data_IF_705136058635
#
_entry.id   IF_705136058635
#
_cell.length_a   1.000
_cell.length_b   1.000
_cell.length_c   1.000
_cell.angle_alpha   90.00
_cell.angle_beta   90.00
_cell.angle_gamma   90.00
#
_symmetry.space_group_name_H-M   'P 1'
#
loop_
_entity.id
_entity.type
_entity.pdbx_description
1 polymer ?
#
# COMPACT_ATOMS: atom_id res chain seq x y z
N UNK A 1 8.79 6.03 3.98
CA UNK A 1 8.86 5.40 2.48
C UNK A 1 9.15 4.44 2.34
N UNK A 2 7.66 3.23 2.43
CA UNK A 2 8.17 2.07 1.86
C UNK A 2 8.20 1.55 0.30
N UNK A 3 8.86 1.06 -0.08
CA UNK A 3 8.22 0.62 -1.38
C UNK A 3 7.17 -0.61 -1.72
N UNK A 4 6.01 -0.53 -2.14
CA UNK A 4 4.61 -1.63 -2.12
C UNK A 4 4.58 -1.85 -3.49
N UNK A 5 3.97 -2.44 -4.06
CA UNK A 5 3.75 -2.79 -4.93
C UNK A 5 1.68 -2.75 -4.75
N UNK A 6 1.30 -1.83 -6.06
CA UNK A 6 0.07 -0.89 -5.54
C UNK A 6 -1.07 -1.65 -7.14
N UNK A 7 -2.40 -2.11 -6.59
CA UNK A 7 -3.04 -1.88 -8.00
C UNK A 7 -4.32 -1.23 -7.76
N UNK A 8 -4.82 -0.82 -8.50
CA UNK A 8 -6.07 0.30 -8.83
C UNK A 8 -7.48 -0.87 -8.59
N UNK A 9 -8.50 -0.45 -7.92
CA UNK A 9 -9.74 -1.18 -7.72
C UNK A 9 -10.01 -1.28 -9.33
N UNK A 10 -11.12 -2.32 -10.31
CA UNK A 10 -11.67 -2.20 -11.07
C UNK A 10 -13.05 -1.47 -11.26
N UNK A 11 -13.15 -1.63 -10.07
CA UNK A 11 -15.20 -1.41 -9.74
C UNK A 11 -15.32 0.14 -9.31
N UNK A 12 -16.17 0.78 -9.67
CA UNK A 12 -16.40 2.02 -9.42
C UNK A 12 -18.13 1.90 -9.68
N UNK A 13 -18.58 2.56 -8.67
CA UNK A 13 -20.01 2.43 -8.18
C UNK A 13 -20.35 2.47 -6.67
N UNK A 14 -20.62 4.11 -5.95
CA UNK A 14 -20.52 4.65 -4.70
C UNK A 14 -22.06 3.62 -4.07
N UNK A 15 -21.74 2.72 -3.24
CA UNK A 15 -23.41 2.88 -2.47
C UNK A 15 -22.93 3.57 -1.19
N UNK A 16 -23.85 4.79 -1.52
CA UNK A 16 -24.69 5.45 -0.33
C UNK A 16 -25.09 4.70 0.69
N UNK A 17 -24.58 5.01 1.69
CA UNK A 17 -25.76 4.39 2.95
C UNK A 17 -25.49 5.63 4.36
N UNK A 18 -26.89 5.95 4.15
CA UNK A 18 -27.26 7.25 4.96
C UNK A 18 -27.25 7.03 6.57
N UNK A 19 -27.21 7.90 7.28
CA UNK A 19 -27.71 7.59 8.28
C UNK A 19 -27.81 7.29 9.95
N UNK A 20 -26.89 7.72 10.91
CA UNK A 20 -27.37 8.02 12.28
C UNK A 20 -27.63 7.30 13.24
N UNK A 21 -27.21 7.55 14.80
CA UNK A 21 -27.52 7.37 16.16
C UNK A 21 -26.34 6.24 16.04
N UNK A 22 -25.75 6.17 18.03
CA UNK A 22 -26.54 6.89 18.47
C UNK A 22 -25.05 7.66 19.48
N UNK A 23 -25.00 8.67 20.32
CA UNK A 23 -24.02 9.13 21.18
C UNK A 23 -24.08 7.83 22.22
N UNK A 24 -22.64 8.09 23.08
CA UNK A 24 -22.75 8.32 24.66
C UNK A 24 -21.13 8.39 24.88
N UNK A 25 -20.91 9.56 25.80
CA UNK A 25 -19.83 9.95 26.57
C UNK A 25 -19.20 9.07 27.83
N UNK A 26 -17.84 8.28 28.06
CA UNK A 26 -17.14 8.42 29.01
C UNK A 26 -15.87 8.35 29.27
N UNK A 27 -15.22 9.54 29.84
CA UNK A 27 -13.90 9.55 30.08
C UNK A 27 -13.86 8.75 31.15
N UNK A 28 -12.16 8.06 31.42
CA UNK A 28 -12.04 7.84 32.72
C UNK A 28 -10.10 7.98 32.61
N UNK A 29 -9.54 8.88 32.99
CA UNK A 29 -8.07 8.91 33.52
C UNK A 29 -7.49 7.80 34.29
N UNK A 30 -6.24 7.35 34.04
CA UNK A 30 -5.64 6.03 35.09
C UNK A 30 -4.11 5.85 34.59
N UNK A 31 -2.87 6.76 34.64
CA UNK A 31 -1.64 6.56 34.59
C UNK A 31 -0.93 5.28 35.00
N UNK A 32 0.02 4.86 34.46
CA UNK A 32 1.41 4.55 34.74
C UNK A 32 1.83 3.46 35.63
N UNK A 33 2.49 2.11 35.24
CA UNK A 33 3.68 2.34 35.28
C UNK A 33 4.18 0.59 34.35
N UNK A 34 5.37 1.50 34.38
CA UNK A 34 6.74 0.38 33.39
C UNK A 34 7.06 -0.96 34.11
N UNK A 35 6.99 -2.16 33.52
CA UNK A 35 7.79 -3.33 33.11
C UNK A 35 8.32 -4.16 32.14
N UNK A 36 9.41 -4.24 32.15
CA UNK A 36 9.92 -5.59 30.72
C UNK A 36 9.17 -6.65 30.33
N UNK A 37 9.57 -7.11 29.96
CA UNK A 37 9.36 -8.30 29.39
C UNK A 37 8.03 -8.21 28.30
N UNK A 38 7.76 -8.93 27.70
CA UNK A 38 7.34 -10.06 26.86
C UNK A 38 7.27 -9.91 25.12
N UNK A 39 7.31 -10.99 24.27
CA UNK A 39 6.91 -10.98 22.98
C UNK A 39 5.25 -10.33 22.89
N UNK A 40 5.10 -9.69 23.13
CA UNK A 40 3.28 -9.15 23.49
C UNK A 40 2.64 -8.66 22.33
N UNK A 41 2.08 -10.54 21.85
CA UNK A 41 1.20 -10.12 20.44
C UNK A 41 -0.13 -9.18 20.62
N UNK A 42 -0.01 -8.03 19.79
CA UNK A 42 -0.92 -7.32 19.52
C UNK A 42 -1.61 -6.83 21.41
N UNK A 43 -1.70 -5.78 21.39
CA UNK A 43 -2.63 -4.79 22.64
C UNK A 43 -3.45 -4.60 22.35
N UNK A 44 -4.47 -4.42 22.95
CA UNK A 44 -5.59 -4.02 22.22
C UNK A 44 -6.04 -2.68 22.16
N UNK A 45 -6.43 -2.06 20.74
CA UNK A 45 -6.24 -0.79 20.58
C UNK A 45 -8.11 -0.61 20.16
N UNK A 46 -8.69 -0.14 21.26
CA UNK A 46 -9.99 0.57 20.78
C UNK A 46 -9.59 1.71 19.62
N UNK A 47 -9.92 1.45 18.40
CA UNK A 47 -9.53 2.34 17.50
C UNK A 47 -10.74 3.09 16.95
N UNK A 48 -10.83 3.69 16.14
CA UNK A 48 -12.51 4.74 15.71
C UNK A 48 -12.95 3.78 14.61
N UNK A 49 -14.07 3.49 14.48
CA UNK A 49 -15.08 3.15 13.60
C UNK A 49 -14.24 3.61 11.63
N UNK A 50 -13.38 3.51 11.22
CA UNK A 50 -12.70 3.67 10.22
C UNK A 50 -12.57 2.10 9.33
N UNK A 51 -12.96 1.91 8.21
CA UNK A 51 -13.14 1.03 7.15
C UNK A 51 -11.89 0.04 7.18
N UNK A 52 -11.04 0.98 6.99
CA UNK A 52 -9.68 0.34 7.26
C UNK A 52 -8.59 1.29 7.27
N UNK A 53 -7.25 1.54 8.25
CA UNK A 53 -5.99 2.40 8.56
C UNK A 53 -4.92 1.23 8.09
N UNK A 54 -3.77 2.40 7.71
CA UNK A 54 -2.53 1.65 8.05
C UNK A 54 -1.83 2.62 8.78
N UNK A 55 -0.81 2.04 9.92
CA UNK A 55 0.22 2.70 10.38
C UNK A 55 1.47 2.24 10.22
N UNK A 56 2.35 3.09 9.60
CA UNK A 56 4.27 2.96 10.07
C UNK A 56 4.24 1.93 11.18
N UNK A 57 5.53 0.90 11.01
CA UNK A 57 6.16 0.38 12.07
C UNK A 57 6.73 1.92 12.95
N UNK A 58 6.79 1.37 14.47
CA UNK A 58 6.84 2.30 15.86
C UNK A 58 8.36 2.90 15.59
N UNK A 59 9.74 1.84 15.08
CA UNK A 59 10.73 2.00 14.87
C UNK A 59 11.14 2.53 13.41
N UNK A 60 11.42 3.84 12.98
CA UNK A 60 12.32 4.13 11.65
C UNK A 60 13.46 3.39 11.74
N UNK A 61 13.59 2.86 10.21
CA UNK A 61 15.08 2.05 9.73
C UNK A 61 16.36 3.52 9.77
N UNK A 62 16.02 4.77 9.18
CA UNK A 62 16.67 5.96 8.97
C UNK A 62 16.32 6.82 8.36
N UNK A 63 16.79 7.82 8.47
CA UNK A 63 16.26 9.59 7.96
C UNK A 63 17.80 10.04 6.91
N UNK A 64 17.33 10.24 5.68
CA UNK A 64 17.90 10.45 4.33
C UNK A 64 17.51 11.52 3.57
N UNK A 65 18.37 12.12 2.50
CA UNK A 65 18.02 12.67 1.60
C UNK A 65 16.97 12.00 0.31
N UNK A 66 16.23 12.00 -0.24
CA UNK A 66 15.64 11.49 -1.62
C UNK A 66 16.67 11.09 -2.77
N UNK A 67 17.35 11.67 -2.30
CA UNK A 67 18.56 11.04 -3.88
C UNK A 67 19.49 9.79 -3.46
N UNK A 68 20.10 10.08 -2.38
CA UNK A 68 20.62 9.04 -1.14
C UNK A 68 20.02 7.66 -1.72
N UNK A 69 18.65 7.81 -1.56
CA UNK A 69 17.69 6.78 -1.19
C UNK A 69 17.18 6.41 -2.84
N UNK A 70 17.16 6.97 -3.89
CA UNK A 70 16.92 6.76 -5.18
C UNK A 70 17.91 5.67 -6.18
N UNK A 71 19.45 6.16 -4.92
CA UNK A 71 20.29 5.28 -5.94
C UNK A 71 20.06 3.57 -5.15
N UNK A 72 19.77 3.83 -4.23
CA UNK A 72 19.16 2.49 -3.16
C UNK A 72 18.39 1.26 -3.49
N UNK A 73 17.22 2.07 -3.91
CA UNK A 73 16.03 1.60 -5.09
C UNK A 73 16.14 1.57 -6.47
N UNK A 74 17.00 1.65 -6.76
CA UNK A 74 17.12 1.76 -8.62
C UNK A 74 16.27 2.69 -8.93
N UNK A 75 15.61 3.71 -8.23
CA UNK A 75 14.86 3.93 -9.06
C UNK A 75 15.01 5.90 -8.78
N UNK A 76 16.14 6.15 -9.76
CA UNK A 76 16.30 7.74 -10.15
C UNK A 76 15.36 8.78 -10.23
N UNK A 77 14.05 8.21 -10.67
CA UNK A 77 13.20 9.06 -11.35
C UNK A 77 12.14 9.75 -9.76
N UNK A 78 12.69 8.84 -8.58
CA UNK A 78 12.17 9.05 -6.81
C UNK A 78 11.90 10.60 -6.33
N UNK A 79 13.09 11.52 -6.74
CA UNK A 79 12.96 13.22 -6.08
C UNK A 79 11.65 13.77 -7.13
N UNK A 80 11.52 13.45 -8.21
CA UNK A 80 10.06 14.02 -9.11
C UNK A 80 9.03 13.11 -8.55
N UNK A 81 9.17 11.63 -8.23
CA UNK A 81 8.12 11.50 -7.98
C UNK A 81 7.31 11.84 -6.14
N UNK A 82 7.98 12.50 -5.32
CA UNK A 82 8.08 13.31 -4.04
C UNK A 82 7.31 14.37 -5.04
N UNK A 83 8.19 15.25 -5.70
CA UNK A 83 7.47 16.63 -6.13
C UNK A 83 6.24 16.60 -7.02
N UNK A 84 5.80 15.37 -7.82
CA UNK A 84 4.99 15.14 -8.25
C UNK A 84 3.68 15.22 -7.30
N UNK A 85 3.99 14.22 -6.45
CA UNK A 85 2.83 13.65 -5.01
C UNK A 85 2.74 15.33 -4.35
N UNK A 86 3.80 15.85 -3.64
CA UNK A 86 3.45 16.88 -3.28
C UNK A 86 2.38 18.12 -4.39
N UNK A 87 2.86 18.12 -5.25
CA UNK A 87 2.21 19.48 -5.88
C UNK A 87 0.91 18.53 -5.76
N UNK A 88 0.43 17.32 -6.59
CA UNK A 88 -0.79 16.67 -6.38
C UNK A 88 -1.73 16.99 -4.95
N UNK A 89 -0.90 16.45 -3.53
CA UNK A 89 -1.78 17.14 -2.65
C UNK A 89 -2.04 18.14 -2.46
N UNK A 90 -1.16 19.29 -3.01
CA UNK A 90 -1.88 20.85 -2.58
C UNK A 90 -2.66 21.80 -3.65
N UNK A 91 -2.82 20.65 -4.80
CA UNK A 91 -4.18 20.86 -5.32
C UNK A 91 -4.91 20.19 -5.71
N UNK A 92 -5.18 19.24 -4.45
CA UNK A 92 -6.25 18.02 -4.57
C UNK A 92 -7.96 19.07 -3.96
N UNK A 93 -8.27 20.11 -3.92
CA UNK A 93 -9.16 21.19 -3.73
C UNK A 93 -9.09 22.14 -4.77
N UNK A 94 -8.74 22.22 -6.00
CA UNK A 94 -8.62 22.97 -6.85
C UNK A 94 -9.60 23.16 -8.07
N UNK A 95 -11.02 23.03 -7.64
CA UNK A 95 -11.42 23.31 -8.99
C UNK A 95 -12.07 24.48 -9.22
N UNK A 96 -10.88 25.25 -9.49
CA UNK A 96 -10.66 26.80 -9.79
C UNK A 96 -10.04 27.24 -10.44
N UNK A 97 -10.35 27.36 -11.82
CA UNK A 97 -9.83 28.05 -13.35
C UNK A 97 -8.61 27.37 -14.02
N UNK A 98 -9.35 26.25 -15.17
CA UNK A 98 -8.83 26.20 -16.22
C UNK A 98 -8.91 27.28 -17.10
N UNK A 99 -7.68 28.47 -16.61
CA UNK A 99 -7.31 29.28 -17.73
C UNK A 99 -6.15 29.93 -16.87
N UNK A 100 -5.01 29.97 -17.48
CA UNK A 100 -3.39 30.81 -17.14
C UNK A 100 -2.87 30.34 -15.91
N UNK A 101 -2.29 29.51 -15.87
CA UNK A 101 -0.83 29.71 -15.37
C UNK A 101 0.42 28.58 -15.86
N UNK A 102 1.39 29.55 -16.61
CA UNK A 102 2.66 29.54 -17.06
C UNK A 102 3.08 28.36 -15.90
N UNK A 103 3.94 27.44 -17.07
CA UNK A 103 5.72 26.83 -16.85
C UNK A 103 5.30 26.62 -15.44
N UNK A 104 4.46 25.79 -14.84
CA UNK A 104 4.76 24.81 -13.36
C UNK A 104 6.13 23.81 -12.83
N UNK A 105 7.12 24.84 -12.26
CA UNK A 105 7.99 24.72 -11.65
C UNK A 105 7.41 23.55 -10.42
N UNK A 106 7.48 22.67 -10.33
CA UNK A 106 7.46 21.64 -9.15
C UNK A 106 8.39 22.21 -7.94
N UNK A 107 7.51 22.03 -6.65
CA UNK A 107 7.87 22.78 -5.23
C UNK A 107 9.16 21.78 -5.32
N UNK A 108 10.45 22.37 -5.53
CA UNK A 108 11.45 21.37 -4.77
C UNK A 108 11.64 20.91 -3.22
N UNK A 109 11.99 19.77 -3.19
CA UNK A 109 11.81 19.01 -1.86
C UNK A 109 13.19 18.89 -1.14
N UNK A 110 13.86 19.37 -0.70
CA UNK A 110 15.38 19.75 -0.03
C UNK A 110 15.40 19.16 1.19
N UNK A 111 13.97 18.61 1.90
CA UNK A 111 13.87 17.52 3.24
C UNK A 111 14.61 16.54 3.14
N UNK A 112 14.83 15.92 4.27
CA UNK A 112 15.11 14.88 4.96
C UNK A 112 14.08 13.53 4.68
N UNK A 113 13.64 12.84 4.09
CA UNK A 113 12.91 11.72 4.12
C UNK A 113 12.91 10.87 5.59
N UNK A 114 12.05 10.49 6.43
CA UNK A 114 11.98 9.17 7.54
C UNK A 114 11.97 7.81 6.56
N UNK A 115 12.70 6.64 6.54
CA UNK A 115 12.29 5.70 6.35
C UNK A 115 11.83 4.53 6.99
N UNK A 116 10.57 3.62 6.78
CA UNK A 116 10.07 2.52 7.56
C UNK A 116 10.30 1.17 7.26
N UNK A 117 10.94 -0.07 7.60
CA UNK A 117 10.55 -0.92 7.07
C UNK A 117 9.61 -1.56 7.33
N UNK A 118 7.97 -1.39 7.51
CA UNK A 118 6.86 -1.87 7.61
C UNK A 118 6.10 -0.79 7.96
N UNK A 119 4.87 -1.65 7.56
CA UNK A 119 3.64 -0.47 7.75
C UNK A 119 2.26 -1.52 8.54
N UNK A 120 1.36 -1.33 9.00
CA UNK A 120 0.52 -2.50 10.05
C UNK A 120 -0.80 -1.95 8.91
N UNK A 121 -1.75 -2.67 8.22
CA UNK A 121 -3.24 -2.34 7.97
C UNK A 121 -3.50 -2.84 8.92
N UNK A 122 -4.93 -2.50 9.33
CA UNK A 122 -5.81 -2.97 10.34
C UNK A 122 -7.21 -2.77 9.46
N UNK A 123 -8.01 -3.63 9.21
CA UNK A 123 -9.39 -3.81 8.89
C UNK A 123 -10.30 -4.32 9.58
N UNK A 124 -11.55 -3.90 9.37
CA UNK A 124 -12.52 -4.30 10.19
C UNK A 124 -13.04 -5.51 9.51
N UNK A 125 -13.13 -6.67 9.84
CA UNK A 125 -14.17 -7.76 9.55
C UNK A 125 -15.41 -8.19 10.13
N UNK A 126 -16.21 -8.11 9.78
CA UNK A 126 -17.57 -7.99 10.70
C UNK A 126 -18.21 -10.05 10.62
N UNK A 127 -17.34 -10.55 10.38
CA UNK A 127 -17.77 -11.77 10.34
C UNK A 127 -16.93 -12.88 11.10
N UNK A 128 -15.70 -12.27 11.60
CA UNK A 128 -15.00 -12.61 12.52
C UNK A 128 -15.00 -12.60 13.91
N UNK A 129 -15.53 -13.54 14.64
CA UNK A 129 -15.62 -13.51 15.87
C UNK A 129 -14.37 -13.65 17.06
N UNK A 130 -13.52 -14.02 16.02
CA UNK A 130 -11.76 -14.18 16.92
C UNK A 130 -11.02 -13.09 17.58
N UNK A 131 -11.05 -11.80 17.29
CA UNK A 131 -10.72 -10.62 17.78
C UNK A 131 -11.57 -9.57 18.66
N UNK A 132 -11.61 -9.51 19.77
CA UNK A 132 -12.08 -8.20 20.46
C UNK A 132 -12.40 -7.23 19.82
N UNK A 133 -13.35 -6.68 18.67
CA UNK A 133 -14.25 -5.84 18.08
C UNK A 133 -14.02 -6.15 16.65
N UNK A 134 -13.80 -7.11 16.37
CA UNK A 134 -14.01 -7.75 15.03
C UNK A 134 -12.80 -7.35 13.93
N UNK A 135 -11.57 -6.67 14.40
CA UNK A 135 -10.42 -6.37 13.94
C UNK A 135 -9.43 -6.72 13.37
N UNK A 136 -8.77 -7.31 12.10
CA UNK A 136 -8.15 -7.88 12.07
C UNK A 136 -6.63 -6.92 11.00
N UNK A 137 -5.35 -7.61 11.87
CA UNK A 137 -4.43 -6.73 11.51
C UNK A 137 -3.17 -7.45 10.42
N UNK A 138 -2.72 -7.29 9.66
CA UNK A 138 -1.46 -7.30 8.55
C UNK A 138 -0.69 -6.86 8.40
N UNK A 139 0.91 -7.39 8.63
CA UNK A 139 1.81 -6.38 8.57
C UNK A 139 2.52 -6.88 6.72
N UNK A 140 2.56 -5.37 6.47
CA UNK A 140 3.09 -5.06 5.11
C UNK A 140 4.13 -4.48 5.08
N UNK A 141 5.08 -5.63 4.64
CA UNK A 141 6.94 -5.06 4.35
C UNK A 141 7.37 -4.52 3.43
N UNK A 142 8.18 -3.39 3.22
CA UNK A 142 9.47 -3.36 2.32
C UNK A 142 10.34 -2.79 3.14
N UNK A 143 11.63 -3.95 2.70
CA UNK A 143 13.01 -3.73 3.20
C UNK A 143 13.66 -4.35 2.19
N UNK A 144 14.67 -3.56 2.37
CA UNK A 144 16.06 -4.38 1.41
C UNK A 144 16.99 -4.91 1.62
N UNK A 145 16.57 -6.11 2.64
CA UNK A 145 17.25 -7.10 3.23
C UNK A 145 16.09 -7.44 4.44
N UNK A 146 15.93 -8.58 4.32
CA UNK A 146 14.92 -9.78 4.88
C UNK A 146 15.97 -10.79 5.85
N UNK A 147 15.97 -10.93 7.15
CA UNK A 147 16.79 -11.88 7.96
C UNK A 147 17.85 -11.84 7.31
N UNK A 148 18.74 -11.08 6.75
CA UNK A 148 20.23 -11.15 6.24
C UNK A 148 20.48 -11.62 5.34
N UNK A 149 18.73 -12.16 4.45
CA UNK A 149 18.75 -12.48 3.24
C UNK A 149 18.08 -11.62 1.78
N UNK A 150 17.63 -11.89 0.76
CA UNK A 150 17.28 -10.77 -0.05
C UNK A 150 16.30 -9.82 0.33
N UNK A 151 16.29 -8.63 -0.59
CA UNK A 151 14.63 -7.81 -0.28
C UNK A 151 13.79 -8.49 -0.35
N UNK A 152 12.62 -7.83 0.48
CA UNK A 152 11.30 -8.41 0.74
C UNK A 152 10.16 -7.11 0.74
N UNK A 153 9.73 -7.22 -0.24
CA UNK A 153 8.60 -5.88 -0.79
C UNK A 153 7.04 -6.66 -1.36
N UNK A 154 6.64 -6.63 0.24
CA UNK A 154 4.97 -6.89 -0.34
C UNK A 154 4.25 -6.12 -1.04
N UNK A 155 3.49 -6.73 -2.00
CA UNK A 155 2.12 -6.32 -2.49
C UNK A 155 1.22 -5.77 -1.87
N UNK A 156 -0.22 -4.57 -2.43
CA UNK A 156 -0.93 -4.29 -1.99
C UNK A 156 -1.89 -3.75 -2.56
N UNK A 157 -3.00 -3.81 -2.15
CA UNK A 157 -4.49 -2.80 -2.56
C UNK A 157 -4.24 -1.90 -2.78
N UNK A 158 -4.82 -1.15 -3.18
CA UNK A 158 -5.29 0.48 -2.74
C UNK A 158 -6.56 0.99 -3.35
N UNK A 159 -7.15 1.83 -2.50
CA UNK A 159 -8.06 2.74 -3.09
C UNK A 159 -7.98 3.98 -2.99
N UNK A 160 -8.34 4.44 -4.39
CA UNK A 160 -7.74 5.36 -5.00
C UNK A 160 -8.56 6.47 -4.16
N UNK A 161 -10.02 6.34 -4.23
CA UNK A 161 -10.96 7.54 -3.10
C UNK A 161 -11.00 7.72 -1.96
N UNK A 162 -9.61 7.43 -1.17
CA UNK A 162 -9.23 8.03 0.25
C UNK A 162 -9.23 9.48 0.03
N UNK A 163 -9.77 10.48 0.21
CA UNK A 163 -9.28 11.64 1.20
C UNK A 163 -8.73 11.84 1.99
N UNK A 164 -7.44 12.45 1.57
CA UNK A 164 -6.53 12.47 2.87
C UNK A 164 -6.23 13.91 3.29
N UNK A 165 -6.87 14.71 4.61
CA UNK A 165 -6.30 15.95 5.61
C UNK A 165 -4.89 15.64 6.23
N UNK A 166 -3.61 16.62 6.01
CA UNK A 166 -2.81 15.97 7.17
C UNK A 166 -1.75 17.17 6.57
N UNK A 167 -0.96 17.59 7.34
CA UNK A 167 0.39 18.39 7.17
C UNK A 167 1.58 17.32 6.91
N UNK A 168 1.71 16.00 7.78
CA UNK A 168 2.71 15.11 7.95
C UNK A 168 2.05 13.90 6.36
N UNK A 169 2.33 13.95 5.57
CA UNK A 169 2.03 12.95 4.48
C UNK A 169 2.91 11.35 4.67
N UNK A 170 2.49 10.92 5.39
CA UNK A 170 2.54 9.36 5.41
C UNK A 170 2.55 8.72 4.07
N UNK A 171 3.57 8.34 3.64
CA UNK A 171 3.41 7.49 1.85
C UNK A 171 4.25 6.66 1.99
N UNK A 172 3.88 5.84 0.47
CA UNK A 172 4.16 4.51 0.37
C UNK A 172 4.98 4.69 -1.12
N UNK A 173 5.79 4.25 -1.78
CA UNK A 173 7.08 4.33 -3.26
C UNK A 173 5.80 3.17 -3.64
N UNK A 174 4.89 2.99 -4.60
CA UNK A 174 4.61 1.89 -5.67
C UNK A 174 5.01 1.48 -6.77
N UNK A 175 4.93 0.08 -7.08
CA UNK A 175 5.05 -0.23 -8.38
C UNK A 175 3.30 -0.40 -8.95
N UNK A 176 3.21 -0.07 -10.13
CA UNK A 176 1.84 -0.31 -10.37
C UNK A 176 1.68 -1.67 -11.25
N UNK A 177 0.89 -2.74 -11.04
CA UNK A 177 0.24 -3.78 -11.71
C UNK A 177 -1.22 -3.43 -12.57
N UNK A 178 -1.41 -3.70 -13.78
CA UNK A 178 -2.66 -3.59 -14.63
C UNK A 178 -3.01 -4.72 -15.09
N UNK A 179 -4.64 -5.06 -14.65
CA UNK A 179 -5.75 -6.14 -15.61
C UNK A 179 -5.09 -6.34 -16.91
N UNK A 180 -4.68 -7.59 -16.80
CA UNK A 180 -4.30 -8.07 -18.60
C UNK A 180 -5.62 -7.62 -19.21
N UNK A 181 -6.80 -8.57 -18.69
CA UNK A 181 -7.99 -8.46 -19.55
C UNK A 181 -8.76 -7.68 -18.71
N UNK A 182 -10.09 -7.52 -19.25
CA UNK A 182 -11.47 -6.78 -18.74
C UNK A 182 -12.47 -7.88 -18.08
N UNK A 183 -11.87 -9.22 -17.97
CA UNK A 183 -12.54 -10.47 -17.45
C UNK A 183 -11.54 -11.09 -16.22
N UNK A 184 -12.05 -11.95 -15.63
CA UNK A 184 -10.86 -13.01 -14.88
C UNK A 184 -10.70 -13.74 -15.91
N UNK A 185 -9.80 -15.04 -15.26
CA UNK A 185 -9.54 -16.02 -16.18
C UNK A 185 -10.55 -16.92 -15.80
N UNK A 186 -11.37 -17.62 -16.96
CA UNK A 186 -12.35 -18.43 -17.09
C UNK A 186 -11.87 -19.89 -16.61
N UNK A 187 -11.07 -20.47 -15.72
CA UNK A 187 -10.58 -21.71 -15.49
C UNK A 187 -10.27 -21.30 -13.82
N UNK A 188 -9.90 -20.45 -13.53
CA UNK A 188 -9.26 -20.31 -12.00
C UNK A 188 -10.40 -18.95 -11.30
N UNK A 189 -10.86 -18.26 -12.12
CA UNK A 189 -12.00 -16.90 -11.75
C UNK A 189 -10.91 -15.87 -11.55
N UNK A 190 -9.58 -16.28 -11.36
CA UNK A 190 -9.14 -15.21 -11.05
C UNK A 190 -8.59 -13.76 -11.43
N UNK A 191 -8.09 -12.88 -11.53
CA UNK A 191 -7.74 -11.54 -12.33
C UNK A 191 -6.30 -12.17 -12.51
N UNK A 192 -5.84 -11.61 -13.77
CA UNK A 192 -4.08 -11.79 -14.16
C UNK A 192 -3.81 -10.25 -14.21
N UNK A 193 -2.67 -10.13 -13.76
CA UNK A 193 -2.10 -8.47 -13.73
C UNK A 193 -1.04 -8.34 -14.04
N UNK A 194 -0.60 -8.04 -14.78
CA UNK A 194 1.34 -7.60 -15.45
C UNK A 194 1.55 -6.34 -14.70
N UNK A 195 2.75 -6.46 -14.54
CA UNK A 195 3.33 -5.16 -14.01
C UNK A 195 2.93 -4.14 -15.12
N UNK A 196 2.61 -2.90 -14.41
CA UNK A 196 2.11 -1.74 -15.21
C UNK A 196 3.65 -0.88 -16.02
N UNK A 197 3.93 -0.72 -17.04
CA UNK A 197 5.19 -0.06 -17.78
C UNK A 197 4.24 1.13 -18.24
N UNK A 198 4.75 2.54 -18.13
CA UNK A 198 4.54 3.24 -18.70
C UNK A 198 5.10 3.64 -19.99
N UNK A 199 4.91 3.52 -21.28
CA UNK A 199 5.39 3.51 -22.53
C UNK A 199 5.59 1.97 -23.58
N UNK A 200 5.45 1.15 -23.07
CA UNK A 200 5.61 -0.28 -23.24
C UNK A 200 7.01 -0.97 -23.07
N UNK A 201 7.88 -0.07 -22.39
CA UNK A 201 9.35 -0.62 -21.81
C UNK A 201 8.78 -1.28 -20.37
N UNK A 202 8.83 -2.64 -20.56
CA UNK A 202 8.75 -3.73 -19.40
C UNK A 202 9.83 -3.45 -18.22
N UNK A 203 11.15 -2.94 -18.64
CA UNK A 203 12.52 -2.22 -17.76
C UNK A 203 12.03 -0.62 -16.92
N UNK A 204 11.06 -0.45 -17.21
CA UNK A 204 10.87 0.80 -16.57
C UNK A 204 9.30 0.93 -15.42
N UNK A 205 8.90 -0.08 -14.53
CA UNK A 205 7.61 -0.20 -13.92
C UNK A 205 7.09 1.36 -13.64
N UNK A 206 5.70 1.21 -14.17
CA UNK A 206 4.97 2.77 -13.22
C UNK A 206 5.04 3.00 -12.40
N UNK A 207 6.28 3.79 -11.61
CA UNK A 207 5.60 4.00 -9.74
C UNK A 207 5.29 5.11 -9.77
N UNK A 208 4.40 5.54 -8.65
CA UNK A 208 4.35 6.16 -8.02
C UNK A 208 4.30 6.58 -6.29
N UNK A 209 4.27 7.60 -5.88
CA UNK A 209 4.34 7.68 -4.62
C UNK A 209 3.07 7.82 -3.79
N UNK A 210 2.35 6.88 -3.44
CA UNK A 210 0.65 7.14 -2.33
C UNK A 210 0.81 7.12 -1.10
N UNK A 211 -0.45 8.07 -0.85
CA UNK A 211 -0.51 8.26 0.54
C UNK A 211 -0.99 7.21 1.27
N UNK A 212 -0.41 6.91 2.72
CA UNK A 212 -0.74 6.10 3.19
C UNK A 212 -1.73 4.59 3.55
N UNK A 213 -2.98 5.78 3.55
CA UNK A 213 -4.30 5.44 4.28
C UNK A 213 -4.97 5.22 3.21
N UNK A 214 -4.60 5.25 1.58
CA UNK A 214 -5.26 4.80 0.31
C UNK A 214 -4.48 3.20 0.29
N UNK A 215 -3.97 2.59 1.32
CA UNK A 215 -3.59 1.32 1.05
C UNK A 215 -4.55 0.49 1.88
N UNK A 216 -5.43 0.18 1.28
CA UNK A 216 -6.40 -1.15 2.05
C UNK A 216 -5.32 -2.36 2.70
N UNK A 217 -5.20 -3.39 2.23
CA UNK A 217 -4.46 -4.53 2.79
C UNK A 217 -3.44 -4.99 1.90
N UNK A 218 -2.94 -6.01 2.25
CA UNK A 218 -1.54 -6.98 1.57
C UNK A 218 -2.28 -7.83 0.51
N UNK A 219 -2.24 -7.65 -1.05
CA UNK A 219 -2.69 -8.54 -1.91
C UNK A 219 -1.48 -9.61 -1.65
N UNK A 220 -1.94 -10.87 -2.58
CA UNK A 220 -1.47 -12.02 -2.90
C UNK A 220 -1.07 -11.91 -4.37
N UNK A 221 -0.18 -12.31 -5.13
CA UNK A 221 0.20 -12.60 -6.10
C UNK A 221 0.61 -14.20 -6.29
N UNK A 222 0.14 -14.83 -7.29
CA UNK A 222 0.66 -15.92 -7.78
C UNK A 222 1.45 -16.09 -9.11
N UNK A 223 2.55 -16.17 -9.36
CA UNK A 223 2.77 -16.45 -10.61
C UNK A 223 2.18 -17.21 -12.09
N UNK A 224 1.82 -16.30 -12.92
CA UNK A 224 1.25 -17.22 -14.01
C UNK A 224 2.56 -18.04 -14.70
N UNK A 225 2.49 -19.32 -14.47
CA UNK A 225 3.50 -20.28 -15.69
C UNK A 225 3.13 -19.73 -17.20
N UNK A 226 3.96 -19.60 -17.40
CA UNK A 226 3.78 -20.30 -19.43
C UNK A 226 4.00 -21.68 -19.48
N UNK A 227 4.60 -21.88 -20.84
CA UNK A 227 4.64 -23.36 -21.28
C UNK A 227 6.37 -23.72 -21.22
N UNK A 228 7.01 -22.33 -21.15
CA UNK A 228 8.74 -22.61 -20.36
C UNK A 228 8.97 -23.17 -19.07
N UNK A 229 9.72 -24.25 -19.02
CA UNK A 229 9.97 -24.86 -18.17
C UNK A 229 10.72 -23.72 -16.59
N UNK A 230 9.93 -23.63 -15.54
CA UNK A 230 10.26 -23.12 -14.34
C UNK A 230 11.73 -23.28 -13.78
N UNK A 231 12.89 -22.48 -13.81
CA UNK A 231 14.41 -22.67 -13.77
C UNK A 231 13.97 -23.28 -11.63
N UNK A 232 14.66 -24.46 -11.55
CA UNK A 232 14.39 -25.35 -10.13
C UNK A 232 15.93 -24.62 -9.15
N UNK A 233 16.33 -23.13 -9.98
CA UNK A 233 17.52 -22.83 -8.63
C UNK A 233 16.42 -21.42 -8.80
N UNK A 234 15.54 -21.30 -9.13
CA UNK A 234 14.51 -19.48 -8.99
C UNK A 234 14.20 -19.95 -7.29
N UNK A 235 14.54 -18.32 -6.51
CA UNK A 235 14.36 -18.63 -5.16
C UNK A 235 12.65 -17.92 -4.99
N UNK A 236 11.66 -18.27 -4.18
CA UNK A 236 10.34 -17.70 -3.60
C UNK A 236 11.03 -15.92 -3.78
N UNK A 237 12.08 -15.46 -3.30
CA UNK A 237 12.63 -14.17 -2.90
C UNK A 237 12.31 -13.57 -4.63
N UNK A 238 12.96 -14.38 -5.59
CA UNK A 238 12.54 -13.16 -6.89
C UNK A 238 11.46 -13.66 -7.95
N UNK A 239 10.00 -14.16 -7.22
CA UNK A 239 8.90 -14.84 -7.87
C UNK A 239 8.10 -13.28 -8.60
N UNK A 240 8.57 -12.42 -7.62
CA UNK A 240 7.79 -10.63 -8.07
C UNK A 240 8.30 -10.50 -9.52
N UNK A 241 10.03 -10.47 -9.43
CA UNK A 241 10.56 -10.22 -10.96
C UNK A 241 11.01 -10.68 -12.15
N UNK A 242 10.53 -12.38 -11.78
CA UNK A 242 10.99 -13.37 -13.10
C UNK A 242 9.63 -13.24 -13.69
N UNK A 243 8.30 -13.13 -13.24
CA UNK A 243 7.61 -13.73 -14.13
C UNK A 243 6.63 -12.56 -14.91
N UNK A 244 6.13 -12.50 -15.90
CA UNK A 244 5.55 -11.56 -16.87
C UNK A 244 4.20 -10.82 -15.69
N UNK A 245 3.43 -12.34 -15.48
CA UNK A 245 1.88 -12.18 -15.05
C UNK A 245 1.72 -12.63 -13.77
N UNK A 246 0.91 -12.43 -13.04
CA UNK A 246 0.95 -13.10 -12.06
C UNK A 246 -1.08 -12.75 -11.54
N UNK A 247 -1.35 -13.99 -10.85
CA UNK A 247 -2.88 -13.97 -10.68
C UNK A 247 -3.26 -13.59 -9.34
N UNK A 248 -4.45 -13.07 -9.02
CA UNK A 248 -4.39 -12.12 -7.83
C UNK A 248 -5.10 -13.07 -6.79
N UNK A 249 -4.24 -13.67 -5.62
CA UNK A 249 -4.90 -14.93 -5.12
C UNK A 249 -6.42 -14.45 -4.34
N UNK A 250 -7.24 -14.23 -4.69
CA UNK A 250 -8.69 -14.18 -3.74
C UNK A 250 -9.23 -15.04 -3.06
N UNK A 251 -8.38 -16.26 -3.23
CA UNK A 251 -9.17 -17.35 -2.54
C UNK A 251 -7.76 -17.98 -0.98
N UNK A 252 -6.88 -16.80 -0.99
CA UNK A 252 -5.96 -16.66 0.72
C UNK A 252 -6.81 -16.17 2.11
N UNK A 253 -7.76 -16.16 1.57
CA UNK A 253 -9.10 -15.87 3.14
C UNK A 253 -10.29 -15.09 2.17
N UNK A 254 -11.11 -15.22 3.13
CA UNK A 254 -12.41 -14.26 3.47
C UNK A 254 -12.90 -12.94 2.53
N UNK A 255 -12.01 -12.28 2.88
CA UNK A 255 -11.66 -10.59 2.53
C UNK A 255 -11.15 -10.47 1.39
N UNK A 256 -10.30 -11.26 0.70
CA UNK A 256 -9.31 -11.03 -0.35
C UNK A 256 -10.23 -11.55 -1.40
N UNK A 257 -11.45 -12.70 -1.46
CA UNK A 257 -12.28 -12.97 -2.25
C UNK A 257 -13.55 -12.02 -1.94
N UNK A 258 -13.71 -10.94 -1.34
CA UNK A 258 -14.77 -9.87 -1.16
C UNK A 258 -14.12 -8.44 -1.68
N UNK A 259 -12.52 -8.26 -2.05
CA UNK A 259 -12.24 -7.21 -2.40
C UNK A 259 -12.02 -7.30 -3.97
N UNK A 260 -11.99 -8.54 -4.70
CA UNK A 260 -11.61 -8.91 -5.53
C UNK A 260 -13.42 -9.82 -7.07
N UNK A 261 -14.37 -9.24 -6.14
CA UNK A 261 -15.43 -9.75 -6.71
C UNK A 261 -16.49 -8.37 -7.17
#
# INVERSE_FOLDING_TARGET
MNTGRAQVDPSHEPLILDSSSLLSNNASSGNGNINEDEDDDGADIAGPTVEAHVDLSKVPLCKVYPDDIAAKLAQPDFPCLIQKFIYDQEHLNSTSDIMSVSSTAHPMFYGKITVYPSAIATIQVPSNISRTGGMCCERICAVTSWRKGASHYDTVFVNADSAVEGIHYLCALVNWFSCKDNSPDKSTGMWIVEPYARGGDAENPSSDIIHLNTILRAAHLLPVFGSEHVSRTLSFTDTLDTFSSYYINKYVDHHAFKITF
#
